data_IF_190329578404
#
_entry.id   IF_190329578404
#
_cell.length_a   1.000
_cell.length_b   1.000
_cell.length_c   1.000
_cell.angle_alpha   90.00
_cell.angle_beta   90.00
_cell.angle_gamma   90.00
#
_symmetry.space_group_name_H-M   'P 1'
#
loop_
_entity.id
_entity.type
_entity.pdbx_description
1 polymer ?
#
# COMPACT_ATOMS: atom_id res chain seq x y z
N UNK A 1 -6.57 -2.37 -1.88
CA UNK A 1 -5.65 -1.59 -0.94
C UNK A 1 -7.26 -1.01 0.36
N UNK A 2 -8.69 -0.70 -0.20
CA UNK A 2 -9.40 -0.42 1.41
C UNK A 2 -10.13 -1.68 1.83
N UNK A 3 -9.88 -2.89 0.98
CA UNK A 3 -9.72 -4.18 1.43
C UNK A 3 -8.92 -4.41 3.18
N UNK A 4 -8.24 -3.92 3.03
CA UNK A 4 -6.98 -4.16 3.83
C UNK A 4 -6.92 -3.14 4.77
N UNK A 5 -6.96 -1.75 4.35
CA UNK A 5 -7.05 -0.75 5.36
C UNK A 5 -7.76 0.34 4.39
N UNK A 6 -9.27 0.43 4.77
CA UNK A 6 -10.61 1.20 4.84
C UNK A 6 -10.17 2.53 4.67
N UNK A 7 -9.58 2.70 5.83
CA UNK A 7 -9.59 4.41 5.91
C UNK A 7 -8.82 5.05 4.29
N UNK A 8 -8.12 4.07 3.61
CA UNK A 8 -7.64 5.08 2.91
C UNK A 8 -8.94 5.80 1.33
N UNK A 9 -10.07 5.52 1.91
CA UNK A 9 -11.39 5.89 1.13
C UNK A 9 -11.36 7.29 1.07
N UNK A 10 -10.99 7.72 2.15
CA UNK A 10 -11.08 8.96 2.37
C UNK A 10 -9.81 9.96 2.01
N UNK A 11 -8.96 9.54 1.36
CA UNK A 11 -8.08 10.40 1.01
C UNK A 11 -8.03 10.53 -0.32
N UNK A 12 -7.62 12.36 -0.58
CA UNK A 12 -8.07 12.45 -1.64
C UNK A 12 -6.33 12.48 -2.32
N UNK A 13 -5.94 12.38 -3.72
CA UNK A 13 -4.61 12.55 -4.40
C UNK A 13 -3.93 13.33 -3.65
N UNK A 14 -2.58 12.87 -3.45
CA UNK A 14 -1.85 13.53 -2.29
C UNK A 14 -1.83 13.87 -1.05
N UNK A 15 -3.04 13.41 -0.44
CA UNK A 15 -2.63 13.23 1.47
C UNK A 15 -2.16 12.31 1.63
N UNK A 16 -1.93 12.31 2.99
CA UNK A 16 -0.39 11.28 3.59
C UNK A 16 -1.68 11.01 4.97
N UNK A 17 -1.93 10.15 5.42
CA UNK A 17 -2.17 9.42 6.90
C UNK A 17 -1.84 8.21 7.50
N UNK A 18 -1.75 8.34 8.79
CA UNK A 18 -1.35 7.42 9.77
C UNK A 18 -2.61 6.63 9.81
N UNK A 19 -2.70 5.17 9.39
CA UNK A 19 -3.46 4.30 9.08
C UNK A 19 -3.02 2.90 9.86
N UNK A 20 -4.24 2.26 11.00
CA UNK A 20 -3.81 1.09 12.08
C UNK A 20 -3.84 -0.05 10.70
N UNK A 21 -3.28 -0.84 10.72
CA UNK A 21 -3.52 -2.29 10.51
C UNK A 21 -2.26 -3.32 11.16
N UNK A 22 -3.43 -4.55 11.40
CA UNK A 22 -2.72 -5.80 11.99
C UNK A 22 -2.16 -5.19 13.02
N UNK A 23 -2.76 -4.23 14.12
CA UNK A 23 -2.22 -3.20 15.77
C UNK A 23 -0.91 -3.28 14.95
N UNK A 24 -0.45 -2.35 14.52
CA UNK A 24 0.72 -1.27 13.96
C UNK A 24 -0.14 -0.31 13.51
N UNK A 25 0.65 0.74 13.15
CA UNK A 25 1.08 2.31 12.19
C UNK A 25 1.25 2.13 10.94
N UNK A 26 0.60 2.13 10.03
CA UNK A 26 1.34 2.65 8.75
C UNK A 26 1.13 3.86 8.24
N UNK A 27 2.20 4.29 7.52
CA UNK A 27 2.58 5.65 6.81
C UNK A 27 1.87 5.66 5.81
N UNK A 28 0.74 6.04 4.90
CA UNK A 28 0.11 5.70 4.00
C UNK A 28 0.32 7.31 3.00
N UNK A 29 0.64 7.59 1.87
CA UNK A 29 0.55 8.19 0.59
C UNK A 29 -0.33 7.91 -0.46
N UNK A 30 -1.37 8.99 -0.94
CA UNK A 30 -1.80 8.47 -1.74
C UNK A 30 -1.41 9.01 -3.09
N UNK A 31 -0.06 8.62 -3.27
CA UNK A 31 0.77 9.12 -4.88
C UNK A 31 0.48 7.96 -6.04
N UNK A 32 0.80 8.29 -6.97
CA UNK A 32 1.06 7.69 -8.71
C UNK A 32 2.09 8.18 -9.42
N UNK A 33 2.97 6.84 -9.28
CA UNK A 33 4.16 7.11 -9.40
C UNK A 33 4.33 7.38 -11.35
N UNK A 34 3.29 6.42 -11.63
CA UNK A 34 2.64 6.07 -13.04
C UNK A 34 2.07 6.91 -13.86
N UNK A 35 1.68 8.14 -12.98
CA UNK A 35 0.02 8.68 -13.34
C UNK A 35 -1.21 8.12 -13.14
N UNK A 36 -1.01 6.82 -13.08
CA UNK A 36 -2.51 5.92 -11.86
C UNK A 36 -2.26 6.36 -10.68
N UNK A 37 -4.37 6.25 -10.35
CA UNK A 37 -4.11 5.97 -8.96
C UNK A 37 -3.06 5.26 -8.00
N UNK A 38 -2.89 5.63 -6.79
CA UNK A 38 -2.02 4.46 -6.34
C UNK A 38 -1.56 5.12 -4.80
N UNK A 39 -0.90 3.93 -3.88
CA UNK A 39 -0.19 4.36 -2.25
C UNK A 39 0.96 3.76 -2.28
N UNK A 40 1.63 5.04 -1.31
CA UNK A 40 3.25 4.82 -1.37
C UNK A 40 2.63 4.21 0.25
N UNK A 41 3.70 3.33 0.77
CA UNK A 41 3.28 2.32 2.26
C UNK A 41 4.62 2.02 2.66
N UNK A 42 4.29 2.70 4.04
CA UNK A 42 5.91 2.57 4.65
C UNK A 42 4.86 1.84 6.09
N UNK A 43 5.63 0.52 6.45
CA UNK A 43 4.94 -0.75 7.27
C UNK A 43 6.34 -0.94 8.30
N UNK A 44 6.22 -1.04 9.48
CA UNK A 44 7.14 -1.53 10.41
C UNK A 44 7.81 -2.70 9.86
N UNK A 45 9.29 -2.87 9.89
CA UNK A 45 9.84 -3.89 9.21
C UNK A 45 9.54 -5.56 9.58
N UNK A 46 9.20 -5.46 11.33
CA UNK A 46 8.38 -6.56 11.30
C UNK A 46 7.17 -7.41 10.59
N UNK A 47 6.25 -6.20 10.40
CA UNK A 47 4.78 -6.49 10.12
C UNK A 47 5.05 -6.43 8.15
N UNK A 48 6.23 -5.88 7.63
CA UNK A 48 6.71 -5.63 6.31
C UNK A 48 6.07 -7.16 5.64
N UNK A 49 6.65 -8.27 5.66
CA UNK A 49 6.54 -9.43 4.81
C UNK A 49 4.66 -9.80 5.23
N UNK A 50 4.14 -10.13 6.19
CA UNK A 50 2.57 -10.12 6.90
C UNK A 50 1.60 -9.17 5.89
N UNK A 51 2.09 -8.33 5.68
CA UNK A 51 1.42 -6.97 4.47
C UNK A 51 1.61 -7.15 3.43
N UNK A 52 2.80 -7.69 2.73
CA UNK A 52 2.69 -7.97 1.41
C UNK A 52 2.12 -8.88 1.12
N UNK A 53 2.32 -10.41 1.66
CA UNK A 53 1.25 -11.46 2.03
C UNK A 53 -0.09 -11.14 1.59
N UNK A 54 -0.32 -10.55 2.31
CA UNK A 54 -1.85 -10.28 2.88
C UNK A 54 -2.53 -9.48 1.38
N UNK A 55 -1.66 -8.23 0.87
CA UNK A 55 -1.83 -8.22 -0.69
C UNK A 55 -1.71 -9.08 -1.55
N UNK A 56 -0.91 -9.91 -1.61
CA UNK A 56 -1.05 -11.17 -2.69
C UNK A 56 -1.92 -12.03 -2.53
N UNK A 57 -2.75 -11.71 -1.43
CA UNK A 57 -3.65 -12.95 -1.31
C UNK A 57 -4.85 -12.87 -1.80
N UNK A 58 -5.23 -11.58 -2.59
CA UNK A 58 -5.91 -10.94 -3.67
C UNK A 58 -5.94 -11.32 -4.90
N UNK A 59 -6.53 -11.86 -5.89
CA UNK A 59 -5.89 -12.41 -6.68
C UNK A 59 -5.78 -11.82 -8.20
N UNK A 60 -5.88 -10.74 -7.82
CA UNK A 60 -6.03 -9.84 -8.91
C UNK A 60 -4.37 -9.27 -8.89
N UNK A 61 -3.58 -9.31 -7.81
CA UNK A 61 -3.02 -8.62 -7.37
C UNK A 61 -0.94 -9.50 -7.37
N UNK A 62 0.40 -8.54 -8.21
CA UNK A 62 0.85 -9.52 -8.43
C UNK A 62 1.82 -8.82 -8.13
N UNK A 63 3.19 -9.49 -7.39
CA UNK A 63 4.41 -8.92 -7.02
C UNK A 63 5.56 -8.42 -8.76
N UNK A 64 5.97 -7.19 -8.26
CA UNK A 64 6.85 -6.55 -9.72
C UNK A 64 8.06 -6.35 -9.13
N UNK A 65 9.23 -6.77 -9.38
CA UNK A 65 10.83 -6.76 -9.08
C UNK A 65 10.69 -5.44 -9.93
N UNK A 66 11.98 -5.04 -9.45
CA UNK A 66 13.05 -4.12 -9.88
C UNK A 66 12.96 -3.75 -11.61
N UNK A 67 13.28 -4.40 -12.34
CA UNK A 67 13.50 -4.22 -13.66
C UNK A 67 12.19 -4.20 -14.43
N UNK A 68 10.78 -4.46 -13.69
CA UNK A 68 9.67 -4.25 -14.28
C UNK A 68 9.25 -2.93 -14.03
N UNK A 69 9.69 -2.09 -12.93
CA UNK A 69 9.26 -0.96 -12.33
C UNK A 69 10.03 -0.04 -13.44
N UNK A 70 11.67 -0.35 -13.25
CA UNK A 70 12.07 1.17 -13.95
C UNK A 70 12.22 1.44 -15.90
N UNK A 71 11.19 0.27 -16.61
CA UNK A 71 11.32 0.54 -17.68
C UNK A 71 9.92 1.39 -17.87
#
# INVERSE_FOLDING_TARGET
MARLVPGVTEMRFMDVAILPWGGVDLWISRSGYTGEDGFEISVPNAQAEGFARALLDQPEVMPIGLGARDS
#
